data_IF_164851914410
#
_entry.id   IF_164851914410
#
_cell.length_a   1.000
_cell.length_b   1.000
_cell.length_c   1.000
_cell.angle_alpha   90.00
_cell.angle_beta   90.00
_cell.angle_gamma   90.00
#
_symmetry.space_group_name_H-M   'P 1'
#
loop_
_entity.id
_entity.type
_entity.pdbx_description
1 polymer ?
#
# COMPACT_ATOMS: atom_id res chain seq x y z
N UNK A 1 32.01 22.41 -27.04
CA UNK A 1 31.13 22.32 -27.65
C UNK A 1 29.99 20.85 -26.49
N UNK A 2 30.65 20.74 -25.62
CA UNK A 2 29.84 19.68 -24.87
C UNK A 2 28.80 20.64 -23.88
N UNK A 3 28.51 22.18 -23.98
CA UNK A 3 27.83 22.70 -22.84
C UNK A 3 26.04 22.32 -23.64
N UNK A 4 25.61 22.12 -24.57
CA UNK A 4 24.79 22.49 -25.54
C UNK A 4 23.11 21.12 -25.55
N UNK A 5 24.25 20.22 -24.58
CA UNK A 5 23.06 18.86 -25.20
C UNK A 5 22.11 18.53 -23.77
N UNK A 6 20.92 18.59 -23.97
CA UNK A 6 20.23 18.03 -22.10
C UNK A 6 19.17 17.17 -22.53
N UNK A 7 19.20 16.06 -21.86
CA UNK A 7 18.06 14.97 -22.17
C UNK A 7 17.33 15.59 -21.32
N UNK A 8 15.98 15.29 -21.90
CA UNK A 8 14.54 15.34 -21.27
C UNK A 8 13.91 13.83 -21.12
N UNK A 9 13.53 13.72 -19.95
CA UNK A 9 12.88 12.05 -19.83
C UNK A 9 11.85 11.89 -19.51
N UNK A 10 11.15 10.76 -20.95
CA UNK A 10 9.79 10.66 -20.98
C UNK A 10 9.41 9.57 -19.61
N UNK A 11 8.13 9.23 -19.09
CA UNK A 11 7.68 8.74 -17.87
C UNK A 11 7.42 7.33 -19.00
N UNK A 12 7.48 6.49 -18.22
CA UNK A 12 7.04 4.89 -18.60
C UNK A 12 5.47 4.73 -18.15
N UNK A 13 4.41 4.37 -18.72
CA UNK A 13 3.52 3.95 -18.08
C UNK A 13 3.50 2.54 -17.50
N UNK A 14 3.07 2.69 -15.80
CA UNK A 14 3.07 1.34 -14.87
C UNK A 14 2.53 0.11 -15.20
N UNK A 15 3.13 -1.03 -15.07
CA UNK A 15 2.26 -1.93 -15.50
C UNK A 15 0.88 -2.02 -14.42
N UNK A 16 -0.36 -2.91 -15.35
CA UNK A 16 -1.36 -2.78 -14.73
C UNK A 16 -1.70 -3.96 -14.24
N UNK A 17 -2.74 -3.65 -12.58
CA UNK A 17 -2.74 -4.85 -12.05
C UNK A 17 -3.99 -5.51 -12.42
N UNK A 18 -3.99 -6.83 -13.13
CA UNK A 18 -5.02 -7.52 -13.31
C UNK A 18 -5.58 -8.52 -11.82
N UNK A 19 -6.79 -8.61 -11.78
CA UNK A 19 -7.22 -9.80 -10.92
C UNK A 19 -6.89 -11.27 -11.71
N UNK A 20 -7.46 -12.31 -11.02
CA UNK A 20 -7.37 -14.06 -11.79
C UNK A 20 -7.97 -14.27 -13.01
N UNK A 21 -8.92 -13.50 -13.32
CA UNK A 21 -9.70 -13.60 -14.19
C UNK A 21 -9.25 -12.85 -15.07
N UNK A 22 -8.54 -11.61 -15.21
CA UNK A 22 -7.93 -10.88 -16.35
C UNK A 22 -8.56 -9.77 -16.13
N UNK A 23 -9.50 -9.28 -14.98
CA UNK A 23 -10.15 -7.77 -14.85
C UNK A 23 -9.40 -6.89 -14.26
N UNK A 24 -9.41 -5.50 -14.58
CA UNK A 24 -8.48 -4.86 -14.24
C UNK A 24 -9.31 -4.28 -13.14
N UNK A 25 -7.82 -4.32 -11.99
CA UNK A 25 -8.13 -3.74 -10.13
C UNK A 25 -7.04 -2.32 -10.20
N UNK A 26 -5.90 -2.47 -10.95
CA UNK A 26 -5.25 -1.12 -11.00
C UNK A 26 -4.60 -0.80 -12.33
N UNK A 27 -5.07 0.29 -12.48
CA UNK A 27 -4.52 0.99 -13.62
C UNK A 27 -4.10 1.96 -14.09
N UNK A 28 -3.89 2.74 -15.62
CA UNK A 28 -3.91 3.67 -15.24
C UNK A 28 -4.56 4.99 -15.97
N UNK A 29 -4.76 6.32 -16.05
CA UNK A 29 -5.30 7.12 -16.62
C UNK A 29 -4.13 8.48 -16.81
N UNK A 30 -4.81 9.37 -18.49
CA UNK A 30 -3.94 10.33 -18.49
C UNK A 30 -4.59 11.22 -17.47
N UNK A 31 -3.17 12.02 -17.07
CA UNK A 31 -3.89 13.18 -15.98
C UNK A 31 -2.97 14.43 -16.32
N UNK A 32 -3.53 15.44 -16.59
CA UNK A 32 -2.34 16.47 -16.48
C UNK A 32 -2.12 17.45 -15.16
N UNK A 33 -0.81 17.95 -15.04
CA UNK A 33 -0.36 18.01 -14.10
C UNK A 33 0.71 19.47 -14.85
N UNK A 34 0.14 20.20 -13.95
CA UNK A 34 0.38 22.12 -14.13
C UNK A 34 1.65 21.95 -12.82
N UNK A 35 2.80 23.19 -13.48
CA UNK A 35 3.89 23.13 -13.05
C UNK A 35 4.20 24.28 -13.58
N UNK A 36 5.27 24.75 -12.37
CA UNK A 36 5.63 26.61 -12.62
C UNK A 36 7.11 26.66 -12.51
N UNK A 37 7.64 27.26 -13.25
CA UNK A 37 9.53 27.31 -13.36
C UNK A 37 9.32 28.62 -12.54
N UNK A 38 10.41 28.50 -11.67
CA UNK A 38 10.83 29.53 -10.79
C UNK A 38 11.35 30.18 -10.96
N UNK A 39 12.66 30.28 -12.05
CA UNK A 39 12.94 31.61 -12.78
C UNK A 39 12.24 32.69 -13.58
N UNK A 40 10.99 31.78 -14.20
CA UNK A 40 10.12 32.75 -14.83
C UNK A 40 9.07 33.02 -14.21
N UNK A 41 8.66 32.61 -13.14
CA UNK A 41 7.15 33.13 -12.41
C UNK A 41 7.63 34.26 -11.52
N UNK A 42 5.89 34.80 -12.41
CA UNK A 42 5.99 36.27 -10.91
C UNK A 42 4.61 35.97 -10.33
N UNK A 43 5.46 36.10 -8.82
CA UNK A 43 4.72 35.85 -8.03
C UNK A 43 3.53 36.79 -7.68
N UNK A 44 2.98 37.68 -8.76
CA UNK A 44 1.74 38.66 -8.43
C UNK A 44 0.43 37.35 -9.32
N UNK A 45 1.33 36.21 -9.50
CA UNK A 45 0.04 35.34 -10.32
C UNK A 45 -0.51 34.44 -9.61
N UNK A 46 0.20 34.45 -8.23
CA UNK A 46 -0.42 32.87 -7.54
C UNK A 46 -1.44 32.98 -7.01
N UNK A 47 -2.71 34.46 -6.72
CA UNK A 47 -3.80 34.10 -6.19
C UNK A 47 -4.47 33.56 -7.24
N UNK A 48 -4.26 33.99 -8.29
CA UNK A 48 -4.92 33.58 -9.82
C UNK A 48 -4.89 32.10 -10.17
N UNK A 49 -3.35 31.43 -9.80
CA UNK A 49 -3.31 29.65 -9.77
C UNK A 49 -3.90 29.00 -8.58
N UNK A 50 -3.87 29.68 -7.47
CA UNK A 50 -4.63 29.34 -5.96
C UNK A 50 -6.20 29.36 -6.41
N UNK A 51 -6.84 30.22 -6.73
CA UNK A 51 -8.68 30.15 -6.62
C UNK A 51 -8.36 29.29 -7.91
N UNK A 52 -7.83 29.22 -9.37
CA UNK A 52 -8.58 28.10 -10.56
C UNK A 52 -7.72 26.57 -9.95
N UNK A 53 -7.35 26.29 -9.22
CA UNK A 53 -7.28 24.94 -8.85
C UNK A 53 -8.01 25.01 -7.30
N UNK A 54 -8.38 25.76 -6.74
CA UNK A 54 -9.04 25.23 -5.49
C UNK A 54 -8.85 25.33 -4.57
N UNK A 55 -7.52 26.11 -4.22
CA UNK A 55 -6.62 25.40 -3.32
C UNK A 55 -6.07 26.43 -2.47
N UNK A 56 -5.98 26.78 -1.23
CA UNK A 56 -5.40 27.66 0.23
C UNK A 56 -4.67 28.85 -0.43
N UNK A 57 -4.78 30.09 0.15
CA UNK A 57 -3.36 30.66 0.29
C UNK A 57 -2.40 30.38 0.58
N UNK A 58 -1.10 30.62 -0.08
CA UNK A 58 0.28 30.13 0.03
C UNK A 58 0.36 28.62 -0.34
N UNK A 59 -0.69 27.97 -1.12
CA UNK A 59 -0.05 26.87 -1.34
C UNK A 59 0.60 26.21 -2.31
N UNK A 60 1.03 27.48 -3.40
CA UNK A 60 1.70 27.31 -4.18
C UNK A 60 3.26 27.60 -3.61
N UNK A 61 3.19 28.86 -2.55
CA UNK A 61 4.45 29.03 -2.46
C UNK A 61 5.44 28.37 -1.32
N UNK A 62 4.48 27.26 -0.79
CA UNK A 62 4.81 26.18 0.22
C UNK A 62 5.64 25.11 -1.03
N UNK A 63 5.05 25.05 -1.70
CA UNK A 63 5.97 23.79 -2.69
C UNK A 63 7.12 24.75 -3.10
N UNK A 64 7.06 25.82 -3.72
CA UNK A 64 7.89 26.22 -4.60
C UNK A 64 9.19 26.39 -3.07
N UNK A 65 8.91 26.74 -2.13
CA UNK A 65 9.93 27.28 -0.85
C UNK A 65 10.77 25.82 -0.28
N UNK A 66 9.18 24.85 -0.16
CA UNK A 66 10.06 23.29 0.25
C UNK A 66 11.26 22.76 -0.73
N UNK A 67 11.05 23.14 -1.89
CA UNK A 67 11.84 23.14 -3.07
C UNK A 67 13.10 23.65 -3.55
N UNK A 68 13.16 24.63 -2.94
CA UNK A 68 13.90 25.99 -2.79
C UNK A 68 15.68 25.47 -3.27
N UNK A 69 15.82 24.48 -2.37
CA UNK A 69 17.49 23.92 -2.32
C UNK A 69 17.45 23.17 -3.84
N UNK A 70 16.88 23.29 -4.49
CA UNK A 70 16.85 22.59 -6.84
C UNK A 70 17.48 24.29 -7.35
N UNK A 71 17.65 23.84 -8.17
CA UNK A 71 17.88 25.21 -9.30
C UNK A 71 16.45 25.68 -9.46
N UNK A 72 16.26 26.93 -9.77
CA UNK A 72 15.49 27.73 -9.89
C UNK A 72 14.59 27.60 -11.47
N UNK A 73 15.68 26.57 -12.43
CA UNK A 73 14.89 26.21 -13.88
C UNK A 73 14.51 25.07 -13.96
N UNK A 74 14.18 24.55 -13.31
CA UNK A 74 13.38 23.35 -13.58
C UNK A 74 11.99 23.50 -12.76
N UNK A 75 11.34 22.93 -13.65
CA UNK A 75 9.65 23.29 -13.39
C UNK A 75 9.54 22.36 -12.26
N UNK A 76 8.62 23.15 -11.11
CA UNK A 76 8.06 21.90 -10.11
C UNK A 76 6.37 21.94 -10.16
N UNK A 77 6.30 20.67 -9.96
CA UNK A 77 5.01 20.43 -10.03
C UNK A 77 4.25 20.83 -8.84
N UNK A 78 3.00 21.62 -9.48
CA UNK A 78 2.34 22.45 -8.32
C UNK A 78 0.82 21.83 -8.15
N UNK A 79 0.41 21.08 -9.27
CA UNK A 79 -1.00 20.19 -8.80
C UNK A 79 -1.26 18.91 -10.12
N UNK A 80 -0.84 17.79 -9.30
CA UNK A 80 -1.46 16.80 -10.95
C UNK A 80 -3.21 16.53 -10.97
N UNK A 81 -3.58 15.94 -11.84
CA UNK A 81 -4.80 15.35 -12.14
C UNK A 81 -5.63 16.41 -12.30
N UNK A 82 -5.59 17.81 -12.56
CA UNK A 82 -5.89 19.13 -12.85
C UNK A 82 -7.25 18.98 -13.56
N UNK A 83 -8.26 19.20 -13.13
CA UNK A 83 -9.86 19.35 -14.64
C UNK A 83 -9.38 20.10 -15.41
N UNK A 84 -9.92 19.62 -16.39
CA UNK A 84 -9.84 20.19 -17.58
C UNK A 84 -9.95 21.89 -17.20
N UNK A 85 -10.66 22.14 -17.01
CA UNK A 85 -11.36 23.59 -16.76
C UNK A 85 -9.93 24.32 -16.66
N UNK A 86 -9.33 24.05 -15.36
CA UNK A 86 -7.74 24.04 -15.25
C UNK A 86 -7.24 24.73 -16.33
N UNK A 87 -7.25 23.54 -17.30
CA UNK A 87 -6.23 23.50 -18.63
C UNK A 87 -6.83 24.74 -19.70
N UNK A 88 -7.95 24.42 -19.82
CA UNK A 88 -8.41 25.43 -20.36
C UNK A 88 -8.41 26.90 -20.26
N UNK A 89 -8.42 27.04 -19.13
CA UNK A 89 -8.47 28.70 -18.23
C UNK A 89 -6.59 28.44 -18.57
N UNK A 90 -5.72 27.71 -18.68
CA UNK A 90 -4.45 27.95 -19.06
C UNK A 90 -4.25 28.59 -20.40
N UNK A 91 -4.52 27.76 -21.14
CA UNK A 91 -4.51 28.24 -22.43
C UNK A 91 -5.39 29.20 -23.10
N UNK A 92 -6.25 29.70 -22.41
CA UNK A 92 -6.55 31.20 -22.95
C UNK A 92 -5.86 32.23 -22.30
N UNK A 93 -4.76 32.35 -21.24
CA UNK A 93 -4.26 33.19 -20.79
C UNK A 93 -3.10 32.75 -20.88
N UNK A 94 -2.15 31.67 -21.24
CA UNK A 94 -0.73 31.09 -21.10
C UNK A 94 0.10 32.14 -22.28
N UNK A 95 0.22 32.93 -22.45
CA UNK A 95 0.77 34.76 -22.81
C UNK A 95 0.53 35.69 -21.45
N UNK A 96 0.09 34.75 -20.76
CA UNK A 96 -0.21 36.00 -19.46
C UNK A 96 1.06 35.18 -18.86
N UNK A 97 0.82 34.25 -18.77
CA UNK A 97 1.17 33.23 -17.21
C UNK A 97 2.92 32.38 -17.56
N UNK A 98 3.39 33.36 -17.79
CA UNK A 98 5.05 33.16 -17.98
C UNK A 98 5.48 32.13 -16.80
N UNK A 99 6.27 31.59 -17.20
CA UNK A 99 6.39 30.33 -16.39
C UNK A 99 5.79 29.41 -15.49
N UNK A 100 4.59 29.13 -16.67
CA UNK A 100 3.29 28.50 -16.00
C UNK A 100 3.21 27.62 -17.02
N UNK A 101 3.32 26.44 -17.19
CA UNK A 101 3.34 25.27 -17.99
C UNK A 101 2.35 24.05 -17.31
N UNK A 102 1.69 23.15 -18.58
CA UNK A 102 1.33 22.26 -18.14
C UNK A 102 1.76 20.41 -18.78
N UNK A 103 1.61 19.77 -18.68
CA UNK A 103 2.30 18.14 -18.87
C UNK A 103 0.98 17.18 -19.08
N UNK A 104 0.92 16.29 -19.56
CA UNK A 104 0.14 15.29 -19.59
C UNK A 104 1.56 14.44 -19.35
N UNK A 105 0.96 13.52 -18.06
CA UNK A 105 1.50 12.39 -17.38
C UNK A 105 0.16 11.09 -17.31
N UNK A 106 1.18 9.88 -17.16
CA UNK A 106 0.03 9.11 -16.76
C UNK A 106 0.28 9.28 -15.11
N UNK A 107 -1.02 9.14 -14.49
CA UNK A 107 -1.59 8.62 -12.91
C UNK A 107 -2.10 7.58 -12.73
N UNK A 108 -1.65 6.96 -11.47
CA UNK A 108 -2.40 5.29 -10.92
C UNK A 108 -3.96 5.72 -11.17
N UNK A 109 -4.67 4.62 -11.70
CA UNK A 109 -6.12 4.76 -11.06
C UNK A 109 -6.61 3.80 -10.74
N UNK A 110 -7.56 4.19 -9.37
CA UNK A 110 -7.98 3.00 -8.69
C UNK A 110 -9.34 2.80 -8.50
N UNK A 111 -10.04 3.22 -9.52
CA UNK A 111 -11.29 3.35 -9.91
C UNK A 111 -12.22 2.18 -10.63
N UNK A 112 -11.29 0.63 -9.98
CA UNK A 112 -12.22 -0.54 -11.15
C UNK A 112 -12.50 -1.46 -9.63
N UNK A 113 -13.56 -0.68 -8.84
CA UNK A 113 -14.78 -1.16 -8.17
C UNK A 113 -14.52 -1.98 -6.83
N UNK A 114 -13.03 -2.27 -6.94
CA UNK A 114 -12.39 -2.68 -5.73
C UNK A 114 -11.42 -1.51 -4.88
N UNK A 115 -11.56 -1.40 -3.56
CA UNK A 115 -10.80 -0.27 -2.86
C UNK A 115 -9.39 -0.70 -2.75
N UNK A 116 -8.83 -1.73 -2.32
CA UNK A 116 -7.72 -2.22 -1.71
C UNK A 116 -6.59 -2.30 -1.44
N UNK A 117 -7.07 -0.64 -0.24
CA UNK A 117 -5.56 -0.01 -0.14
C UNK A 117 -4.58 -0.38 0.65
N UNK A 118 -4.99 -1.54 1.48
CA UNK A 118 -3.09 -2.16 2.29
C UNK A 118 -2.48 -3.40 1.26
N UNK A 119 -3.43 -3.78 0.29
CA UNK A 119 -3.04 -4.72 -0.63
C UNK A 119 -2.25 -3.79 -1.28
N UNK A 120 -2.90 -3.28 -2.29
CA UNK A 120 -2.26 -2.85 -3.82
C UNK A 120 -1.63 -1.68 -3.46
N UNK A 121 -1.62 -1.18 -2.25
CA UNK A 121 -0.65 0.29 -1.83
C UNK A 121 -0.86 1.53 -2.86
N UNK A 122 0.10 2.67 -2.79
CA UNK A 122 0.05 3.44 -3.85
C UNK A 122 1.64 3.82 -4.30
N UNK A 123 1.50 4.73 -5.21
CA UNK A 123 2.60 5.01 -5.85
C UNK A 123 2.72 6.39 -5.45
N UNK A 124 3.69 7.23 -4.95
CA UNK A 124 3.94 8.50 -4.99
C UNK A 124 4.89 9.16 -5.00
N UNK A 125 5.14 10.73 -5.06
CA UNK A 125 6.70 11.45 -5.46
C UNK A 125 7.81 10.42 -4.64
N UNK A 126 8.70 10.01 -5.36
CA UNK A 126 10.18 9.62 -4.55
C UNK A 126 10.51 10.85 -3.49
N UNK A 127 10.41 9.89 -2.22
CA UNK A 127 11.08 11.06 -0.88
C UNK A 127 12.59 10.90 -1.39
N UNK A 128 13.40 12.24 -0.62
CA UNK A 128 14.51 12.83 -0.79
C UNK A 128 15.77 11.71 -0.10
N UNK A 129 15.07 11.02 0.59
CA UNK A 129 15.64 9.56 1.31
C UNK A 129 15.78 8.14 0.78
N UNK A 130 15.25 8.19 -0.14
CA UNK A 130 14.92 6.98 -0.98
C UNK A 130 15.67 7.12 -2.40
N UNK A 131 15.45 8.73 -2.85
CA UNK A 131 16.19 9.10 -4.25
C UNK A 131 17.51 9.13 -3.92
N UNK A 132 18.08 9.10 -2.80
CA UNK A 132 20.04 9.72 -2.24
C UNK A 132 20.26 8.10 -2.65
N UNK A 133 19.72 7.26 -2.40
CA UNK A 133 19.82 5.61 -2.33
C UNK A 133 19.90 4.88 -4.02
N UNK A 134 18.78 5.42 -4.57
CA UNK A 134 18.19 4.97 -6.24
C UNK A 134 18.56 6.08 -7.09
N UNK A 135 19.60 6.87 -7.16
CA UNK A 135 20.37 7.86 -8.06
C UNK A 135 20.45 7.52 -9.31
N UNK A 136 20.88 6.12 -9.52
CA UNK A 136 20.96 5.83 -11.14
C UNK A 136 19.65 5.23 -11.83
N UNK A 137 18.58 5.40 -10.96
CA UNK A 137 17.24 4.62 -10.75
C UNK A 137 16.09 5.58 -11.49
N UNK A 138 16.08 6.78 -10.10
CA UNK A 138 15.43 7.46 -10.83
C UNK A 138 15.79 9.25 -10.70
N UNK A 139 15.19 10.02 -11.38
CA UNK A 139 15.31 11.44 -10.79
C UNK A 139 14.37 12.19 -9.76
N UNK A 140 14.49 13.66 -9.77
CA UNK A 140 13.42 14.33 -8.59
C UNK A 140 12.40 14.21 -9.08
N UNK A 141 11.46 14.03 -8.31
CA UNK A 141 10.19 13.98 -9.29
C UNK A 141 9.41 12.91 -9.76
N UNK A 142 10.16 11.82 -9.85
CA UNK A 142 9.82 10.79 -10.38
C UNK A 142 8.79 10.07 -8.92
N UNK A 143 7.78 9.27 -9.86
CA UNK A 143 7.04 8.09 -8.43
C UNK A 143 7.63 6.90 -8.77
N UNK A 144 7.28 6.45 -7.16
CA UNK A 144 7.97 5.40 -6.36
C UNK A 144 6.79 4.33 -6.01
N UNK A 145 6.49 3.25 -6.35
CA UNK A 145 5.79 2.58 -5.56
C UNK A 145 5.87 2.43 -3.97
N UNK A 146 5.28 2.97 -2.99
CA UNK A 146 5.07 3.15 -1.65
C UNK A 146 5.00 2.70 -0.68
N UNK A 147 3.80 1.53 -0.64
CA UNK A 147 3.59 0.68 -0.26
C UNK A 147 2.57 -0.51 -0.55
N UNK A 148 2.39 -0.88 -0.36
CA UNK A 148 1.53 -2.83 -0.74
C UNK A 148 2.26 -3.60 -1.95
N UNK A 149 1.55 -3.93 -2.93
CA UNK A 149 1.90 -4.57 -3.64
C UNK A 149 3.05 -3.40 -5.36
N UNK A 150 2.35 -2.18 -4.89
CA UNK A 150 3.34 -1.41 -6.15
C UNK A 150 4.60 -1.19 -5.16
N UNK A 151 4.56 -0.86 -3.83
CA UNK A 151 6.31 -1.01 -3.47
C UNK A 151 7.19 -2.32 -3.82
N UNK A 152 6.48 -3.49 -3.14
CA UNK A 152 6.85 -5.20 -3.50
C UNK A 152 7.33 -5.15 -4.97
N UNK A 153 6.49 -4.78 -6.23
CA UNK A 153 6.61 -5.16 -7.54
C UNK A 153 7.80 -3.91 -8.05
N UNK A 154 8.01 -2.73 -7.80
CA UNK A 154 8.19 -1.30 -8.31
C UNK A 154 9.00 -1.89 -9.52
N UNK A 155 10.24 -2.27 -9.01
CA UNK A 155 11.28 -2.74 -10.26
C UNK A 155 10.48 -2.97 -11.85
N UNK A 156 9.57 -3.92 -11.91
CA UNK A 156 8.83 -4.74 -12.55
C UNK A 156 7.78 -3.87 -13.06
N UNK A 157 6.95 -3.01 -12.05
CA UNK A 157 5.94 -2.19 -12.55
C UNK A 157 6.07 -1.04 -13.02
N UNK A 158 7.15 -0.39 -12.84
CA UNK A 158 7.63 1.35 -13.35
C UNK A 158 8.16 1.25 -14.69
N UNK A 159 8.62 0.28 -15.20
CA UNK A 159 9.22 0.39 -16.61
C UNK A 159 10.06 0.69 -16.90
N UNK A 160 10.88 1.24 -17.90
CA UNK A 160 11.85 2.04 -18.15
C UNK A 160 11.97 3.31 -19.05
N UNK A 161 12.43 4.38 -18.51
CA UNK A 161 12.25 5.81 -18.90
C UNK A 161 12.80 6.18 -20.55
N UNK A 162 12.05 6.73 -21.14
CA UNK A 162 12.70 6.92 -22.21
C UNK A 162 13.37 8.34 -22.11
N UNK A 163 14.01 8.65 -23.36
CA UNK A 163 14.96 9.97 -23.36
C UNK A 163 14.83 10.71 -24.42
N UNK A 164 14.51 11.66 -24.49
CA UNK A 164 14.96 12.53 -25.73
C UNK A 164 15.84 13.50 -25.70
N UNK A 165 17.04 13.75 -26.38
CA UNK A 165 17.90 14.20 -26.07
C UNK A 165 17.50 15.82 -27.14
N UNK A 166 18.07 16.98 -26.27
CA UNK A 166 17.20 18.12 -27.07
C UNK A 166 19.11 19.50 -26.94
N UNK A 167 18.98 19.80 -28.07
CA UNK A 167 19.75 21.37 -27.94
C UNK A 167 19.84 22.20 -27.07
N UNK A 168 20.01 22.86 -26.09
CA UNK A 168 19.66 23.82 -25.28
C UNK A 168 21.06 25.13 -25.66
N UNK A 169 20.52 26.54 -25.84
CA UNK A 169 21.47 27.68 -26.15
C UNK A 169 21.92 28.24 -24.45
N UNK A 170 22.48 29.07 -24.50
CA UNK A 170 23.40 29.52 -23.25
C UNK A 170 22.46 29.71 -21.71
N UNK A 171 21.22 30.18 -22.32
CA UNK A 171 19.63 30.06 -21.46
C UNK A 171 19.62 28.97 -20.89
N UNK A 172 20.02 28.00 -21.43
CA UNK A 172 19.06 26.57 -21.43
C UNK A 172 17.92 26.81 -21.76
N UNK A 173 17.41 27.20 -23.00
CA UNK A 173 16.18 27.59 -24.04
C UNK A 173 16.46 26.33 -24.77
N UNK A 174 15.63 25.25 -25.19
CA UNK A 174 15.29 24.20 -26.21
C UNK A 174 15.30 25.10 -27.72
N UNK A 175 16.77 24.92 -28.44
CA UNK A 175 16.46 25.24 -29.65
C UNK A 175 16.27 24.18 -31.21
N UNK A 176 16.36 22.87 -30.68
CA UNK A 176 15.82 21.85 -31.44
C UNK A 176 16.42 20.48 -30.67
N UNK A 177 16.19 19.42 -31.42
CA UNK A 177 16.64 17.91 -31.10
C UNK A 177 17.73 17.72 -31.12
N UNK A 178 18.73 17.12 -30.63
CA UNK A 178 20.05 16.55 -30.99
C UNK A 178 19.94 15.37 -31.70
N UNK A 179 20.82 15.49 -32.56
CA UNK A 179 21.39 14.61 -33.64
C UNK A 179 19.45 14.22 -34.72
N UNK A 180 19.00 15.04 -34.60
CA UNK A 180 17.67 14.72 -35.46
C UNK A 180 16.89 13.46 -35.07
N UNK A 181 17.17 13.40 -33.56
CA UNK A 181 16.87 12.21 -32.49
C UNK A 181 17.22 10.84 -32.47
N UNK A 182 18.44 10.65 -33.30
CA UNK A 182 18.97 9.66 -33.67
C UNK A 182 19.43 8.56 -32.34
N UNK A 183 19.36 9.49 -31.23
CA UNK A 183 19.89 8.82 -29.81
C UNK A 183 19.18 9.19 -28.92
N UNK A 184 17.61 9.22 -29.66
CA UNK A 184 16.02 9.26 -28.31
C UNK A 184 16.07 7.50 -28.83
N UNK A 185 14.88 7.11 -27.33
CA UNK A 185 14.51 6.09 -27.06
C UNK A 185 13.29 6.20 -26.22
N UNK A 186 12.82 5.30 -26.96
CA UNK A 186 11.34 5.81 -25.96
C UNK A 186 11.03 4.48 -24.61
N UNK A 187 9.76 5.24 -24.03
CA UNK A 187 9.75 4.59 -23.18
C UNK A 187 8.59 3.11 -23.26
N UNK A 188 9.46 2.52 -22.46
CA UNK A 188 9.54 1.07 -22.37
C UNK A 188 8.42 0.94 -20.87
N UNK A 189 7.03 0.14 -21.21
CA UNK A 189 6.13 -0.01 -20.19
C UNK A 189 6.12 -0.89 -19.37
N UNK A 190 6.11 -0.88 -17.71
CA UNK A 190 6.50 -1.87 -16.94
C UNK A 190 5.51 -3.40 -16.88
N UNK A 191 6.26 -4.18 -16.51
CA UNK A 191 5.28 -5.21 -16.67
C UNK A 191 4.06 -5.38 -15.66
N UNK A 192 3.00 -5.70 -16.65
CA UNK A 192 1.69 -6.20 -15.64
C UNK A 192 1.71 -7.40 -14.60
N UNK A 193 0.83 -7.33 -13.51
CA UNK A 193 0.86 -8.07 -12.95
C UNK A 193 -0.33 -8.85 -12.87
N UNK A 194 -0.46 -10.29 -12.82
CA UNK A 194 -1.64 -10.77 -12.69
C UNK A 194 -1.89 -11.64 -11.50
N UNK A 195 -2.62 -10.94 -10.37
CA UNK A 195 -2.87 -11.38 -9.25
C UNK A 195 -3.54 -12.59 -8.93
N UNK A 196 -3.55 -13.58 -8.16
CA UNK A 196 -4.69 -14.58 -7.51
C UNK A 196 -6.01 -13.85 -6.67
N UNK A 197 -6.21 -12.73 -6.41
CA UNK A 197 -7.41 -11.86 -5.97
C UNK A 197 -8.39 -12.34 -7.08
N UNK A 198 -9.69 -12.79 -6.76
CA UNK A 198 -10.57 -12.75 -7.60
C UNK A 198 -11.75 -11.36 -7.21
N UNK A 199 -12.04 -10.44 -7.86
CA UNK A 199 -12.40 -9.38 -7.85
C UNK A 199 -13.90 -9.16 -7.11
N UNK A 200 -14.56 -10.01 -7.24
CA UNK A 200 -16.00 -10.40 -7.09
C UNK A 200 -16.08 -10.61 -5.11
N UNK A 201 -15.25 -11.80 -4.78
CA UNK A 201 -14.79 -11.84 -3.68
C UNK A 201 -14.43 -10.94 -2.72
N UNK A 202 -13.23 -10.16 -3.11
CA UNK A 202 -12.42 -8.91 -3.00
C UNK A 202 -13.25 -7.97 -2.95
N UNK A 203 -14.33 -7.64 -3.20
CA UNK A 203 -15.62 -6.62 -3.05
C UNK A 203 -16.17 -7.63 -2.20
N UNK A 204 -17.26 -8.14 -2.06
CA UNK A 204 -17.57 -9.30 -0.56
C UNK A 204 -17.32 -9.04 0.56
N UNK A 205 -16.05 -9.11 0.47
CA UNK A 205 -15.24 -8.71 1.98
C UNK A 205 -15.02 -7.28 2.20
N UNK A 206 -14.81 -6.19 1.22
CA UNK A 206 -14.61 -5.40 1.86
C UNK A 206 -16.12 -4.61 1.72
N UNK A 207 -17.18 -5.01 1.34
CA UNK A 207 -18.85 -4.39 1.74
C UNK A 207 -19.28 -5.38 3.00
N UNK A 208 -18.43 -6.34 3.21
CA UNK A 208 -18.75 -6.74 4.70
C UNK A 208 -18.20 -6.33 5.95
N UNK A 209 -17.08 -5.20 5.83
CA UNK A 209 -16.15 -4.46 6.50
C UNK A 209 -16.70 -3.13 6.32
N UNK A 210 -17.78 -2.78 5.67
CA UNK A 210 -18.37 -1.54 5.60
C UNK A 210 -18.43 -1.12 7.24
N UNK A 211 -18.38 0.39 7.44
CA UNK A 211 -18.38 0.96 9.07
C UNK A 211 -17.51 0.06 10.49
N UNK A 212 -16.78 -1.12 9.95
CA UNK A 212 -16.26 -2.09 10.83
C UNK A 212 -15.04 -2.06 10.68
N UNK A 213 -14.26 -2.58 11.70
CA UNK A 213 -12.89 -2.48 11.94
C UNK A 213 -12.49 -3.84 11.69
N UNK A 214 -11.79 -4.65 11.41
CA UNK A 214 -10.94 -5.76 11.28
C UNK A 214 -10.32 -6.17 9.73
N UNK A 215 -10.40 -7.28 9.56
CA UNK A 215 -9.49 -7.75 8.70
C UNK A 215 -9.95 -9.29 8.18
N UNK A 216 -9.75 -9.22 6.92
CA UNK A 216 -10.01 -11.00 6.09
C UNK A 216 -9.26 -10.88 5.18
N UNK A 217 -8.71 -12.50 5.38
CA UNK A 217 -7.87 -13.31 4.62
C UNK A 217 -8.35 -14.47 3.84
N UNK A 218 -8.86 -14.39 2.87
CA UNK A 218 -9.48 -15.52 2.05
C UNK A 218 -8.21 -16.47 1.27
N UNK A 219 -8.02 -17.64 1.33
CA UNK A 219 -7.07 -18.02 0.76
C UNK A 219 -7.48 -19.80 -0.44
N UNK A 220 -7.30 -19.55 -1.33
CA UNK A 220 -7.49 -21.43 -1.57
C UNK A 220 -6.31 -22.38 -1.43
N UNK A 221 -6.78 -23.23 0.05
CA UNK A 221 -5.89 -23.75 1.07
C UNK A 221 -4.64 -25.23 0.05
N UNK A 222 -5.45 -25.22 -1.30
CA UNK A 222 -4.40 -26.43 -1.70
C UNK A 222 -2.98 -25.76 -2.57
N UNK A 223 -3.42 -23.94 -2.61
CA UNK A 223 -2.43 -23.38 -3.75
C UNK A 223 -1.82 -22.56 -2.42
N UNK A 224 -2.29 -22.05 -1.74
CA UNK A 224 -1.63 -20.82 -0.69
C UNK A 224 -2.40 -19.83 -1.26
N UNK A 225 -2.70 -19.76 -2.74
CA UNK A 225 -3.45 -18.26 -3.07
C UNK A 225 -4.71 -17.59 -2.17
N UNK A 226 -4.03 -16.09 -2.48
CA UNK A 226 -4.93 -15.78 -1.45
C UNK A 226 -6.02 -15.08 -2.43
N UNK A 227 -6.84 -15.24 -2.66
CA UNK A 227 -8.42 -14.41 -2.92
C UNK A 227 -9.28 -13.42 -2.88
N UNK A 228 -8.95 -13.21 -1.53
CA UNK A 228 -9.38 -11.89 -1.25
C UNK A 228 -8.40 -11.14 0.33
N UNK A 229 -8.13 -10.18 0.12
CA UNK A 229 -7.48 -9.70 1.09
C UNK A 229 -7.69 -7.92 1.65
N UNK A 230 -8.32 -7.96 2.78
CA UNK A 230 -8.86 -6.66 3.35
C UNK A 230 -8.64 -6.34 4.44
N UNK A 231 -8.41 -5.02 4.78
CA UNK A 231 -8.16 -4.19 6.23
C UNK A 231 -9.05 -3.18 6.29
N UNK A 232 -9.74 -3.20 7.57
CA UNK A 232 -10.62 -2.12 8.05
C UNK A 232 -10.28 -1.40 8.83
N UNK A 233 -10.98 0.04 8.51
CA UNK A 233 -11.45 1.00 7.83
C UNK A 233 -10.19 1.09 6.70
N UNK A 234 -10.35 1.53 5.38
CA UNK A 234 -9.67 1.79 4.15
C UNK A 234 -9.42 3.56 4.20
N UNK A 235 -8.68 3.28 3.18
CA UNK A 235 -8.39 4.69 2.67
C UNK A 235 -7.86 4.90 1.48
N UNK A 236 -8.61 5.78 0.06
CA UNK A 236 -8.59 5.85 -1.18
C UNK A 236 -7.01 5.92 -1.33
N UNK A 237 -6.55 5.17 -2.15
CA UNK A 237 -5.24 5.44 -2.85
C UNK A 237 -5.16 6.59 -3.41
N UNK A 238 -6.07 7.16 -4.45
CA UNK A 238 -5.77 7.79 -5.21
C UNK A 238 -5.44 9.17 -4.42
N UNK A 239 -5.80 9.56 -3.37
CA UNK A 239 -5.50 10.28 -2.46
C UNK A 239 -3.66 10.73 -2.21
N UNK A 240 -3.05 9.29 -1.87
CA UNK A 240 -1.87 9.52 -1.97
C UNK A 240 -1.06 9.60 -3.38
N UNK A 241 -1.80 8.62 -4.44
CA UNK A 241 -1.12 8.94 -6.03
C UNK A 241 -1.14 10.78 -6.63
N UNK A 242 -1.93 11.52 -6.07
CA UNK A 242 -1.85 13.04 -6.22
C UNK A 242 -0.43 13.47 -5.14
N UNK A 243 -0.37 15.34 -5.40
CA UNK A 243 0.54 15.64 -4.39
C UNK A 243 -0.20 15.79 -2.98
N UNK A 244 -0.48 14.35 -2.03
CA UNK A 244 -0.95 14.68 -1.02
C UNK A 244 -1.11 15.71 0.00
N UNK A 245 -2.17 16.16 0.01
CA UNK A 245 -2.23 17.48 0.99
C UNK A 245 -1.76 16.76 2.45
N UNK A 246 -1.22 17.98 3.05
CA UNK A 246 -0.82 17.49 4.75
C UNK A 246 -1.68 17.12 5.29
N UNK A 247 -3.19 18.11 5.23
CA UNK A 247 -4.31 18.20 5.50
C UNK A 247 -4.73 16.66 5.89
N UNK A 248 -5.16 15.64 4.71
CA UNK A 248 -5.53 14.30 4.14
C UNK A 248 -4.93 13.67 5.00
N UNK A 249 -3.27 13.87 5.21
CA UNK A 249 -2.35 13.02 5.39
C UNK A 249 -2.49 12.74 7.22
N UNK A 250 -2.66 14.16 7.69
CA UNK A 250 -3.08 14.03 9.00
C UNK A 250 -4.26 13.49 9.70
N UNK A 251 -5.41 14.12 8.76
CA UNK A 251 -6.84 13.14 8.91
C UNK A 251 -6.35 11.90 8.94
N UNK A 252 -6.31 11.15 7.94
CA UNK A 252 -6.04 9.50 7.95
C UNK A 252 -4.88 9.35 9.65
N UNK A 253 -3.70 9.71 9.58
CA UNK A 253 -3.21 9.80 10.91
C UNK A 253 -3.47 9.65 12.15
N UNK A 254 -4.28 11.06 12.32
CA UNK A 254 -4.98 10.80 13.57
C UNK A 254 -6.18 10.27 14.05
N UNK A 255 -7.21 9.84 12.90
CA UNK A 255 -8.29 8.95 12.30
C UNK A 255 -8.10 8.22 13.87
N UNK A 256 -8.89 7.80 14.84
CA UNK A 256 -8.79 6.96 16.34
C UNK A 256 -9.51 5.28 15.35
N UNK A 257 -10.04 5.52 14.15
CA UNK A 257 -10.21 3.67 13.25
C UNK A 257 -8.77 3.88 12.81
N UNK A 258 -7.47 4.26 12.88
CA UNK A 258 -6.10 3.90 12.20
C UNK A 258 -6.34 3.33 10.68
N UNK A 259 -7.18 3.81 9.65
CA UNK A 259 -6.92 3.91 8.26
C UNK A 259 -6.11 3.05 7.66
N UNK A 260 -4.78 4.08 8.25
CA UNK A 260 -3.11 3.31 7.77
C UNK A 260 -2.43 1.93 8.48
N UNK A 261 -3.29 1.58 9.38
CA UNK A 261 -2.89 0.32 9.97
C UNK A 261 -3.16 -0.85 9.42
N UNK A 262 -2.57 -1.70 8.23
CA UNK A 262 -2.81 -3.03 7.60
C UNK A 262 -3.29 -4.00 8.76
N UNK A 263 -4.41 -3.93 9.36
CA UNK A 263 -4.88 -5.31 10.23
C UNK A 263 -4.42 -6.60 9.57
N UNK A 264 -4.36 -6.99 8.36
CA UNK A 264 -4.29 -8.41 7.82
C UNK A 264 -2.99 -9.33 8.36
N UNK A 265 -1.81 -7.80 7.76
CA UNK A 265 -0.49 -8.12 8.31
C UNK A 265 0.22 -7.86 9.24
N UNK A 266 -0.17 -6.72 9.87
CA UNK A 266 0.56 -6.12 11.15
C UNK A 266 0.20 -6.03 12.19
N UNK A 267 -1.34 -6.45 12.00
CA UNK A 267 -2.19 -6.54 13.44
C UNK A 267 -1.84 -7.74 14.41
N UNK A 268 -1.57 -6.70 15.41
CA UNK A 268 -1.51 -8.51 16.72
C UNK A 268 -2.52 -8.14 17.29
N UNK A 269 -3.03 -9.36 17.09
CA UNK A 269 -4.54 -9.61 18.32
C UNK A 269 -4.40 -11.06 18.79
N UNK A 270 -4.42 -11.39 20.31
CA UNK A 270 -4.45 -13.16 20.57
C UNK A 270 -5.59 -13.76 19.75
N UNK A 271 -4.72 -14.31 19.21
CA UNK A 271 -5.94 -15.53 18.16
C UNK A 271 -7.23 -16.13 19.01
N UNK A 272 -7.08 -16.18 20.40
CA UNK A 272 -8.16 -16.83 21.64
C UNK A 272 -8.64 -17.93 21.00
N UNK A 273 -10.06 -18.93 21.51
CA UNK A 273 -10.23 -20.48 20.80
C UNK A 273 -9.65 -20.50 19.29
N UNK A 274 -9.48 -19.98 18.19
CA UNK A 274 -8.95 -20.42 16.96
C UNK A 274 -7.69 -21.10 17.45
N UNK A 275 -6.86 -21.30 18.29
CA UNK A 275 -5.83 -21.59 18.87
C UNK A 275 -5.45 -23.19 19.48
N UNK A 276 -7.56 -23.52 19.64
CA UNK A 276 -7.39 -24.70 20.64
C UNK A 276 -6.95 -25.87 19.55
N UNK A 277 -6.98 -25.68 18.07
CA UNK A 277 -6.80 -26.89 17.07
C UNK A 277 -5.04 -27.22 16.98
N UNK A 278 -4.42 -25.89 16.96
CA UNK A 278 -3.07 -26.61 17.82
C UNK A 278 -2.63 -27.34 19.00
N UNK A 279 -3.15 -26.86 19.90
CA UNK A 279 -2.85 -27.61 21.91
C UNK A 279 -3.71 -29.01 21.17
N UNK A 280 -4.61 -29.14 20.65
CA UNK A 280 -5.08 -30.41 20.13
C UNK A 280 -4.31 -31.61 19.22
N UNK A 281 -4.09 -31.02 18.30
CA UNK A 281 -2.88 -31.71 17.25
C UNK A 281 -1.97 -31.64 18.43
N UNK A 282 -1.01 -31.24 19.18
CA UNK A 282 0.50 -31.15 19.93
C UNK A 282 -0.08 -32.36 20.71
N UNK A 283 -1.43 -32.11 21.71
CA UNK A 283 -2.22 -33.59 22.36
C UNK A 283 -2.06 -34.71 21.64
N UNK A 284 -2.58 -34.94 21.08
CA UNK A 284 -3.11 -36.23 20.29
C UNK A 284 -1.67 -36.63 19.48
N UNK A 285 -0.56 -35.49 19.05
CA UNK A 285 0.92 -35.97 18.31
C UNK A 285 1.64 -36.63 20.28
N UNK A 286 1.50 -36.00 20.91
CA UNK A 286 2.37 -36.59 22.52
C UNK A 286 1.52 -37.67 22.98
N UNK A 287 0.57 -37.83 22.24
CA UNK A 287 -0.13 -39.32 23.04
C UNK A 287 -0.86 -38.25 24.15
N UNK A 288 -0.88 -37.88 24.60
CA UNK A 288 -1.71 -36.90 26.22
C UNK A 288 -2.89 -37.00 26.19
N UNK A 289 -3.44 -37.29 25.09
CA UNK A 289 -5.04 -37.30 24.81
C UNK A 289 -5.49 -38.53 23.55
N UNK A 290 -6.31 -38.95 23.55
CA UNK A 290 -7.02 -39.81 22.18
C UNK A 290 -8.34 -39.11 22.37
N UNK A 291 -8.78 -40.15 20.73
CA UNK A 291 -10.20 -39.45 20.66
C UNK A 291 -11.23 -39.69 22.07
N UNK A 292 -11.11 -41.00 22.06
CA UNK A 292 -11.89 -41.11 23.61
C UNK A 292 -11.59 -40.45 24.76
N UNK A 293 -10.93 -39.93 25.25
CA UNK A 293 -10.09 -39.12 26.25
C UNK A 293 -11.22 -37.85 26.61
N UNK A 294 -11.89 -38.50 27.67
CA UNK A 294 -12.77 -37.34 28.26
C UNK A 294 -12.11 -36.57 29.55
N UNK A 295 -12.38 -35.52 29.24
CA UNK A 295 -12.09 -34.10 30.35
C UNK A 295 -13.13 -33.62 30.92
N UNK A 296 -13.65 -33.73 32.18
CA UNK A 296 -14.61 -32.56 33.18
C UNK A 296 -14.45 -31.38 33.39
N UNK A 297 -15.63 -30.53 32.49
CA UNK A 297 -15.48 -29.10 32.90
C UNK A 297 -16.84 -28.69 33.78
N UNK A 298 -16.80 -28.27 34.72
CA UNK A 298 -17.46 -28.29 35.78
C UNK A 298 -17.08 -26.67 35.70
N UNK A 299 -17.21 -25.92 34.85
CA UNK A 299 -17.19 -24.31 34.48
C UNK A 299 -16.26 -23.97 34.79
N UNK A 300 -14.77 -24.40 34.93
CA UNK A 300 -13.38 -24.04 34.44
C UNK A 300 -12.34 -24.76 35.36
N UNK A 301 -11.39 -24.53 35.37
CA UNK A 301 -9.98 -25.58 36.05
C UNK A 301 -9.24 -25.12 37.04
N UNK A 302 -8.71 -25.29 38.04
CA UNK A 302 -8.52 -24.99 38.86
C UNK A 302 -7.09 -25.62 38.89
N UNK A 303 -5.88 -24.14 39.15
CA UNK A 303 -4.14 -24.07 38.85
C UNK A 303 -3.65 -23.80 40.15
N UNK A 304 -3.61 -24.15 41.04
CA UNK A 304 -2.84 -24.33 42.47
C UNK A 304 -3.83 -22.92 43.27
N UNK A 305 -3.76 -22.04 43.63
CA UNK A 305 -4.35 -21.06 44.35
C UNK A 305 -5.76 -20.15 43.31
N UNK A 306 -5.45 -20.46 42.35
CA UNK A 306 -6.46 -19.50 41.02
C UNK A 306 -7.10 -20.35 40.29
N UNK A 307 -8.58 -20.17 40.18
CA UNK A 307 -9.67 -20.76 38.98
C UNK A 307 -9.75 -19.79 38.01
N UNK A 308 -9.67 -21.04 37.11
CA UNK A 308 -9.81 -20.21 35.46
C UNK A 308 -10.59 -20.46 34.79
N UNK A 309 -11.91 -19.81 34.62
CA UNK A 309 -13.18 -19.49 34.01
C UNK A 309 -13.61 -20.34 32.77
N UNK A 310 -14.17 -21.18 32.47
CA UNK A 310 -14.45 -21.53 31.32
C UNK A 310 -16.08 -20.41 31.08
N UNK A 311 -16.38 -20.58 29.72
CA UNK A 311 -17.66 -19.74 28.99
C UNK A 311 -19.03 -20.60 29.79
N UNK A 312 -19.51 -22.01 29.81
CA UNK A 312 -19.92 -22.85 30.13
C UNK A 312 -19.45 -23.56 30.83
N UNK A 313 -20.60 -24.42 31.90
CA UNK A 313 -20.55 -25.60 31.99
C UNK A 313 -20.56 -26.62 31.01
N UNK A 314 -19.58 -27.56 30.54
CA UNK A 314 -19.95 -28.75 29.21
C UNK A 314 -20.04 -29.84 29.62
N UNK A 315 -19.94 -30.01 31.00
CA UNK A 315 -20.48 -31.47 31.60
C UNK A 315 -18.64 -32.36 31.25
N UNK A 316 -18.85 -33.44 30.54
CA UNK A 316 -17.38 -33.94 29.98
C UNK A 316 -17.31 -34.21 28.64
N UNK A 317 -16.14 -33.65 28.25
CA UNK A 317 -16.02 -33.61 26.84
C UNK A 317 -14.72 -34.16 26.46
N UNK A 318 -15.06 -34.33 24.74
CA UNK A 318 -13.50 -34.79 24.41
C UNK A 318 -13.08 -33.99 23.36
N UNK A 319 -11.98 -34.36 22.73
CA UNK A 319 -11.46 -33.32 21.81
C UNK A 319 -12.35 -32.81 20.90
N UNK A 320 -13.15 -33.53 19.90
CA UNK A 320 -14.38 -33.21 18.83
C UNK A 320 -15.03 -32.07 19.76
N UNK A 321 -16.32 -32.55 20.44
CA UNK A 321 -17.05 -31.89 21.92
C UNK A 321 -16.33 -30.52 22.07
N UNK A 322 -14.93 -30.85 22.47
CA UNK A 322 -13.97 -29.74 23.15
C UNK A 322 -13.67 -28.67 21.95
N UNK A 323 -13.86 -28.65 20.80
CA UNK A 323 -13.38 -27.78 19.83
C UNK A 323 -14.68 -27.28 19.13
N UNK A 324 -16.06 -28.25 18.73
CA UNK A 324 -17.13 -27.39 18.72
C UNK A 324 -17.98 -26.56 19.95
N UNK A 325 -17.97 -26.90 21.24
CA UNK A 325 -17.79 -26.24 22.15
C UNK A 325 -17.43 -24.84 22.83
N UNK A 326 -16.20 -24.80 22.04
CA UNK A 326 -14.85 -24.08 22.66
C UNK A 326 -14.29 -23.98 23.68
N UNK A 327 -14.72 -25.39 24.35
CA UNK A 327 -14.65 -25.62 26.26
C UNK A 327 -12.99 -25.56 26.68
N UNK A 328 -12.92 -24.09 27.29
CA UNK A 328 -11.52 -23.75 28.11
C UNK A 328 -11.02 -24.79 29.07
N UNK A 329 -11.74 -25.46 29.77
CA UNK A 329 -11.49 -26.44 31.12
C UNK A 329 -10.30 -27.45 30.24
N UNK A 330 -11.20 -27.98 29.21
CA UNK A 330 -10.14 -29.12 28.50
C UNK A 330 -8.87 -28.84 27.79
N UNK A 331 -8.89 -27.21 27.14
CA UNK A 331 -7.64 -26.91 26.89
C UNK A 331 -6.28 -26.37 28.09
N UNK A 332 -7.52 -26.10 29.34
CA UNK A 332 -6.29 -25.56 30.22
C UNK A 332 -5.57 -26.97 30.90
N UNK A 333 -6.44 -28.16 31.38
CA UNK A 333 -6.00 -29.33 30.93
C UNK A 333 -5.00 -29.78 30.44
N UNK A 334 -5.00 -29.87 29.33
CA UNK A 334 -4.20 -30.16 28.24
C UNK A 334 -3.12 -29.43 28.01
N UNK A 335 -2.93 -28.11 28.04
CA UNK A 335 -1.64 -27.20 28.03
C UNK A 335 -0.78 -27.65 29.18
N UNK A 336 -1.63 -27.72 30.14
CA UNK A 336 -0.71 -27.95 31.59
C UNK A 336 0.06 -29.05 31.64
N UNK A 337 -0.27 -30.39 31.36
CA UNK A 337 0.10 -31.42 30.97
C UNK A 337 1.07 -31.61 29.97
N UNK A 338 0.93 -31.03 28.67
CA UNK A 338 1.51 -30.58 27.38
C UNK A 338 3.13 -29.57 27.82
N UNK A 339 3.14 -28.90 28.53
CA UNK A 339 4.18 -27.94 29.43
C UNK A 339 4.55 -26.86 28.05
N UNK A 340 5.20 -25.92 28.18
CA UNK A 340 4.85 -24.48 27.44
C UNK A 340 5.84 -24.48 26.30
N UNK A 341 6.77 -25.29 26.68
CA UNK A 341 8.16 -25.62 25.68
C UNK A 341 7.61 -25.93 24.92
N UNK A 342 7.01 -27.38 24.56
CA UNK A 342 6.50 -28.27 23.28
C UNK A 342 5.28 -27.62 22.95
N UNK A 343 4.46 -27.05 23.39
CA UNK A 343 3.41 -26.12 23.28
C UNK A 343 3.88 -24.89 22.86
N UNK A 344 5.04 -24.41 22.54
CA UNK A 344 5.48 -22.92 22.01
C UNK A 344 6.32 -23.83 20.33
N UNK A 345 7.15 -24.77 20.81
CA UNK A 345 7.39 -26.02 19.60
C UNK A 345 6.32 -26.24 18.37
N UNK A 346 4.85 -26.50 18.86
CA UNK A 346 4.20 -26.72 17.58
C UNK A 346 3.30 -25.68 17.55
N UNK A 347 3.07 -24.25 18.09
CA UNK A 347 2.75 -23.11 17.81
C UNK A 347 3.98 -22.61 16.57
N UNK A 348 5.19 -22.95 16.57
CA UNK A 348 6.11 -22.59 15.70
C UNK A 348 6.03 -23.25 14.85
N UNK A 349 5.81 -24.87 14.65
CA UNK A 349 5.50 -25.50 13.76
C UNK A 349 4.84 -25.33 12.49
N UNK A 350 3.50 -24.95 13.35
CA UNK A 350 2.15 -24.08 12.56
C UNK A 350 2.45 -22.48 11.81
N UNK A 351 3.81 -21.99 12.14
CA UNK A 351 3.70 -20.68 11.47
C UNK A 351 3.44 -19.32 12.73
N UNK A 352 3.46 -19.62 14.00
CA UNK A 352 3.19 -18.68 14.53
C UNK A 352 4.75 -18.04 15.16
N UNK A 353 4.84 -16.77 15.27
CA UNK A 353 6.03 -15.97 15.80
C UNK A 353 6.88 -16.12 14.43
N UNK A 354 6.49 -16.24 13.49
CA UNK A 354 7.40 -16.08 12.22
C UNK A 354 6.39 -15.56 11.22
N UNK A 355 7.03 -14.62 9.99
CA UNK A 355 6.70 -14.44 8.95
C UNK A 355 5.67 -15.37 7.96
N UNK A 356 4.94 -14.91 6.90
CA UNK A 356 4.31 -15.86 6.38
C UNK A 356 4.75 -15.69 5.09
N UNK A 357 5.58 -14.19 5.02
CA UNK A 357 6.20 -14.27 3.71
C UNK A 357 5.55 -14.12 2.51
N UNK A 358 4.12 -13.51 2.87
CA UNK A 358 3.55 -12.83 2.03
C UNK A 358 4.09 -11.98 1.47
N UNK A 359 3.68 -11.50 -0.30
CA UNK A 359 4.67 -10.44 -0.76
C UNK A 359 4.15 -9.38 -1.28
N UNK A 360 3.39 -9.30 0.45
CA UNK A 360 3.58 -7.52 1.01
C UNK A 360 4.55 -7.11 1.71
N UNK A 361 4.97 -5.82 1.54
CA UNK A 361 6.02 -5.03 2.00
C UNK A 361 6.19 -5.58 3.39
N UNK A 362 4.78 -4.91 4.12
CA UNK A 362 4.42 -5.14 5.73
C UNK A 362 4.15 -6.06 6.15
N UNK A 363 4.47 -6.47 7.34
CA UNK A 363 4.12 -7.91 8.06
C UNK A 363 5.06 -7.78 9.32
N UNK A 364 3.86 -8.18 10.84
CA UNK A 364 4.59 -8.49 11.82
C UNK A 364 4.50 -10.57 11.89
N UNK A 365 5.64 -10.29 12.93
CA UNK A 365 5.77 -11.97 13.33
C UNK A 365 5.22 -12.55 14.29
N UNK A 366 4.11 -11.36 14.89
CA UNK A 366 3.31 -11.89 15.81
C UNK A 366 4.68 -12.08 17.06
N UNK A 367 4.34 -12.85 18.19
CA UNK A 367 4.46 -13.98 19.59
C UNK A 367 4.34 -14.91 19.82
N UNK A 368 5.17 -15.61 20.13
CA UNK A 368 5.13 -17.03 20.34
C UNK A 368 5.72 -17.53 22.04
N UNK A 369 5.16 -16.88 22.91
CA UNK A 369 6.20 -16.90 24.22
C UNK A 369 6.68 -18.76 24.37
N UNK A 370 7.61 -18.70 25.32
CA UNK A 370 8.41 -19.89 25.44
C UNK A 370 9.16 -19.76 26.52
#
# INVERSE_FOLDING_TARGET
>A
DENSVKPIYQTAPRGILFDRNQEVLVGNKPSFTLRITPSEYQDTLTPYIETILGVDSGYVHKILKANNTYSKYIPRRIAKDVDFKVIAWYEENAAKLPGVDYVMETQRDYSFGVMGAHMFGYAREIPLSILQKRKNEYSMGDEIGFAGLEKTYEDILRGKKGVHYVLVDSRQKTIGKYKSGEEDYSAVKGYDLILSIDKAAQKVAEDAFKERRGAVVAIEPSTGEIIAFTSSPQFDPAEFAAVTSFENYKALRDNPDKPLLNRATTGYYSPGSTFKMISAVAGLEEGLIDETTRIPCNGGFQFGDRFFKCLHNHGSTDVETSIEKSCNTFYYSLVNKLGLDRWSAYSKKFGFGRKTSVDLGEEGRGIVPS
#
